data_IF_451777228408
#
_entry.id   IF_451777228408
#
_cell.length_a   1.000
_cell.length_b   1.000
_cell.length_c   1.000
_cell.angle_alpha   90.00
_cell.angle_beta   90.00
_cell.angle_gamma   90.00
#
_symmetry.space_group_name_H-M   'P 1'
#
loop_
_entity.id
_entity.type
_entity.pdbx_description
1 polymer ?
#
# COMPACT_ATOMS: atom_id res chain seq x y z
N UNK A 1 -87.09 -38.72 -8.61
CA UNK A 1 -86.06 -37.53 -8.92
C UNK A 1 -85.58 -38.59 -7.77
N UNK A 2 -83.91 -38.21 -8.09
CA UNK A 2 -83.07 -38.67 -7.59
C UNK A 2 -82.14 -37.40 -6.92
N UNK A 3 -82.17 -37.43 -5.40
CA UNK A 3 -81.63 -36.34 -4.74
C UNK A 3 -79.88 -36.79 -4.52
N UNK A 4 -78.74 -35.68 -4.76
CA UNK A 4 -77.62 -36.44 -5.15
C UNK A 4 -77.13 -35.50 -3.88
N UNK A 5 -76.58 -35.77 -2.48
CA UNK A 5 -75.81 -35.89 -1.71
C UNK A 5 -74.41 -35.49 -2.10
N UNK A 6 -73.64 -33.81 -1.59
CA UNK A 6 -72.59 -33.70 -1.75
C UNK A 6 -71.83 -34.18 -0.45
N UNK A 7 -70.87 -34.60 -0.10
CA UNK A 7 -69.96 -35.22 0.51
C UNK A 7 -68.87 -33.85 0.60
N UNK A 8 -68.46 -33.38 1.33
CA UNK A 8 -67.77 -32.60 1.40
C UNK A 8 -66.76 -33.33 2.59
N UNK A 9 -65.06 -33.31 1.78
CA UNK A 9 -64.19 -33.91 2.39
C UNK A 9 -63.25 -32.34 2.52
N UNK A 10 -63.00 -32.33 4.29
CA UNK A 10 -61.96 -31.06 5.16
C UNK A 10 -60.85 -31.42 3.98
N UNK A 11 -60.04 -30.72 2.81
CA UNK A 11 -58.75 -29.88 3.25
C UNK A 11 -58.06 -30.02 4.54
N UNK A 12 -57.14 -30.85 5.23
CA UNK A 12 -56.59 -30.54 6.21
C UNK A 12 -55.16 -30.34 5.30
N UNK A 13 -54.80 -28.44 5.41
CA UNK A 13 -53.51 -27.55 5.52
C UNK A 13 -52.74 -27.75 5.95
N UNK A 14 -51.68 -28.72 6.27
CA UNK A 14 -50.42 -28.84 7.37
C UNK A 14 -49.37 -27.81 6.38
N UNK A 15 -49.67 -26.76 7.48
CA UNK A 15 -48.90 -25.34 7.31
C UNK A 15 -47.27 -26.03 7.99
N UNK A 16 -46.62 -26.21 6.91
CA UNK A 16 -45.04 -26.27 7.14
C UNK A 16 -44.34 -25.53 7.48
N UNK A 17 -44.00 -25.10 8.52
CA UNK A 17 -43.07 -23.86 8.85
C UNK A 17 -41.83 -24.31 8.49
N UNK A 18 -41.08 -23.40 8.14
CA UNK A 18 -40.04 -23.73 7.02
C UNK A 18 -39.08 -23.33 8.02
N UNK A 19 -39.01 -23.33 9.42
CA UNK A 19 -37.23 -22.47 10.08
C UNK A 19 -36.46 -22.28 9.33
N UNK A 20 -36.25 -21.23 8.71
CA UNK A 20 -34.83 -20.95 8.07
C UNK A 20 -33.73 -20.46 8.92
N UNK A 21 -33.44 -21.65 9.55
CA UNK A 21 -31.89 -20.93 10.16
C UNK A 21 -31.19 -20.45 9.31
N UNK A 22 -30.59 -18.93 9.68
CA UNK A 22 -30.02 -18.23 9.38
C UNK A 22 -28.90 -18.49 10.09
N UNK A 23 -27.62 -19.45 9.67
CA UNK A 23 -26.60 -19.49 10.09
C UNK A 23 -25.82 -18.16 9.66
N UNK A 24 -26.03 -17.33 11.01
CA UNK A 24 -25.14 -15.89 11.06
C UNK A 24 -23.87 -16.82 11.57
N UNK A 25 -22.96 -17.34 10.23
CA UNK A 25 -21.86 -17.26 10.38
C UNK A 25 -21.10 -16.14 11.11
N UNK A 26 -20.62 -16.10 11.88
CA UNK A 26 -19.66 -15.09 12.73
C UNK A 26 -18.90 -14.59 11.97
N UNK A 27 -19.57 -13.21 11.46
CA UNK A 27 -18.08 -12.48 10.11
C UNK A 27 -17.07 -12.19 11.68
N UNK A 28 -16.17 -13.30 11.20
CA UNK A 28 -14.85 -13.21 11.79
C UNK A 28 -14.54 -12.08 11.12
N UNK A 29 -14.52 -10.77 12.10
CA UNK A 29 -13.44 -10.34 12.56
C UNK A 29 -12.15 -10.30 12.70
N UNK A 30 -12.01 -10.59 11.00
CA UNK A 30 -10.37 -10.80 10.61
C UNK A 30 -9.42 -9.53 11.22
N UNK A 31 -8.17 -9.27 11.40
CA UNK A 31 -7.51 -8.51 12.06
C UNK A 31 -6.83 -8.13 10.60
N UNK A 32 -7.62 -8.02 9.48
CA UNK A 32 -6.85 -7.13 8.60
C UNK A 32 -5.98 -6.18 8.38
N UNK A 33 -5.52 -6.24 7.55
CA UNK A 33 -5.01 -4.34 6.62
C UNK A 33 -5.73 -3.70 6.22
N UNK A 34 -5.93 -2.10 7.20
CA UNK A 34 -6.92 -1.65 6.87
C UNK A 34 -5.96 -0.44 6.21
N UNK A 35 -6.48 0.43 5.01
CA UNK A 35 -5.69 1.61 4.50
C UNK A 35 -6.93 2.55 4.14
N UNK A 36 -6.09 3.58 4.92
CA UNK A 36 -7.20 4.58 4.70
C UNK A 36 -6.52 6.02 3.59
N UNK A 37 -6.77 6.81 2.42
CA UNK A 37 -6.51 8.02 2.38
C UNK A 37 -6.50 9.01 3.18
N UNK A 38 -5.76 9.87 3.27
CA UNK A 38 -6.02 11.44 4.30
C UNK A 38 -5.41 12.73 3.29
N UNK A 39 -6.36 12.23 2.13
CA UNK A 39 -5.65 13.10 0.95
C UNK A 39 -6.58 15.08 1.85
N UNK A 40 -7.61 14.84 2.14
CA UNK A 40 -8.57 15.99 2.78
C UNK A 40 -7.75 16.97 3.59
N UNK A 41 -8.57 18.19 3.87
CA UNK A 41 -8.95 18.58 5.10
C UNK A 41 -7.11 18.94 5.66
N UNK A 42 -6.31 19.32 4.98
CA UNK A 42 -5.05 20.05 5.03
C UNK A 42 -4.77 21.35 4.95
N UNK A 43 -3.85 21.67 6.39
CA UNK A 43 -3.94 23.18 6.13
C UNK A 43 -2.37 23.05 5.81
N UNK A 44 -2.04 24.33 4.76
CA UNK A 44 -0.45 24.59 3.67
C UNK A 44 -0.26 26.00 4.49
N UNK A 45 1.08 25.72 4.25
CA UNK A 45 1.94 27.01 4.58
C UNK A 45 3.07 27.59 3.97
N UNK A 46 3.78 28.04 3.13
CA UNK A 46 5.31 28.64 2.65
C UNK A 46 5.72 28.82 3.84
N UNK A 47 6.90 29.09 3.95
CA UNK A 47 8.06 29.42 4.66
C UNK A 47 8.18 28.45 5.82
N UNK A 48 9.31 29.11 6.74
CA UNK A 48 9.59 28.30 7.98
C UNK A 48 8.46 28.62 8.87
N UNK A 49 8.02 27.34 10.01
CA UNK A 49 7.00 27.75 11.14
C UNK A 49 7.03 26.71 11.68
N UNK A 50 8.23 26.90 13.24
CA UNK A 50 8.19 26.00 13.79
C UNK A 50 7.42 25.89 15.13
N UNK A 51 6.92 26.98 15.09
CA UNK A 51 5.40 27.35 15.97
C UNK A 51 4.48 26.50 15.52
N UNK A 52 3.80 25.72 14.59
CA UNK A 52 3.41 24.97 14.14
C UNK A 52 3.42 22.90 14.59
N UNK A 53 4.51 23.24 15.25
CA UNK A 53 4.50 22.35 16.07
C UNK A 53 3.80 21.91 17.23
N UNK A 54 2.92 22.86 17.93
CA UNK A 54 2.52 23.04 18.85
C UNK A 54 0.80 22.83 18.45
N UNK A 55 0.42 21.83 19.50
CA UNK A 55 -1.29 21.04 19.12
C UNK A 55 -1.97 22.65 19.25
N UNK A 56 -1.77 23.47 20.26
CA UNK A 56 -2.68 24.27 20.68
C UNK A 56 -2.26 25.78 19.79
N UNK A 57 -1.40 25.85 18.45
CA UNK A 57 -1.06 26.82 17.46
C UNK A 57 -2.28 26.83 16.11
N UNK A 58 -2.45 28.09 16.12
CA UNK A 58 -4.04 28.81 15.23
C UNK A 58 -3.21 28.61 13.64
N UNK A 59 -3.98 27.58 13.11
CA UNK A 59 -4.09 27.46 11.18
C UNK A 59 -4.88 27.92 10.56
N UNK A 60 -5.66 29.03 11.10
CA UNK A 60 -6.92 29.70 10.57
C UNK A 60 -6.52 30.00 9.25
N UNK A 61 -5.45 30.77 9.45
CA UNK A 61 -4.32 31.61 8.21
C UNK A 61 -4.29 31.06 7.21
N UNK A 62 -4.28 30.03 7.37
CA UNK A 62 -3.08 29.21 6.37
C UNK A 62 -4.44 28.58 5.34
N UNK A 63 -3.91 28.12 4.16
CA UNK A 63 -4.74 27.62 3.20
C UNK A 63 -5.04 26.34 3.10
N UNK A 64 -6.65 26.19 3.24
CA UNK A 64 -7.03 24.84 3.13
C UNK A 64 -6.40 24.35 1.51
N UNK A 65 -5.98 22.94 1.44
CA UNK A 65 -5.47 22.02 -0.02
C UNK A 65 -5.93 20.57 0.70
N UNK A 66 -6.35 19.81 -0.77
CA UNK A 66 -6.35 18.85 -0.90
C UNK A 66 -4.93 17.84 -1.65
N UNK A 67 -4.34 16.85 -0.99
CA UNK A 67 -3.24 16.32 -1.52
C UNK A 67 -4.08 15.60 -2.97
N UNK A 68 -2.83 15.28 -4.08
CA UNK A 68 -1.43 15.25 -4.05
C UNK A 68 -1.78 17.49 -4.34
N UNK A 69 -0.63 17.68 -3.52
CA UNK A 69 -0.32 19.31 -3.98
C UNK A 69 0.99 19.54 -4.03
N UNK A 70 1.28 20.97 -4.90
CA UNK A 70 2.68 21.57 -5.13
C UNK A 70 2.47 23.10 -4.59
N UNK A 71 3.07 23.92 -4.09
CA UNK A 71 3.22 25.15 -3.79
C UNK A 71 4.21 25.65 -5.34
N UNK A 72 4.63 24.89 -5.95
CA UNK A 72 5.00 25.89 -7.45
C UNK A 72 4.22 25.95 -8.77
N UNK A 73 2.94 26.19 -8.27
CA UNK A 73 1.64 26.03 -9.62
C UNK A 73 2.60 27.83 -10.13
N UNK A 74 3.34 28.60 -9.89
CA UNK A 74 4.12 29.73 -10.43
C UNK A 74 4.54 29.30 -11.17
N UNK A 75 5.41 27.79 -11.46
CA UNK A 75 6.53 27.43 -12.35
C UNK A 75 6.93 27.83 -13.68
N UNK A 76 5.38 28.40 -13.97
CA UNK A 76 5.05 27.94 -15.35
C UNK A 76 5.02 29.77 -16.15
N UNK A 77 5.47 30.47 -15.10
CA UNK A 77 5.17 32.13 -15.37
C UNK A 77 6.52 32.72 -14.82
N UNK A 78 6.69 32.32 -13.60
CA UNK A 78 8.36 33.12 -12.48
C UNK A 78 9.40 32.23 -12.97
N UNK A 79 10.31 32.68 -13.44
CA UNK A 79 11.58 32.38 -13.33
C UNK A 79 12.17 31.76 -11.85
N UNK A 80 12.05 32.41 -10.80
CA UNK A 80 12.23 32.57 -9.65
C UNK A 80 11.24 32.55 -8.50
N UNK A 81 10.80 30.64 -8.94
CA UNK A 81 9.68 30.29 -8.37
C UNK A 81 10.49 29.58 -6.82
N UNK A 82 9.68 29.73 -6.11
CA UNK A 82 9.48 29.65 -4.46
C UNK A 82 10.40 28.01 -4.36
N UNK A 83 11.52 28.48 -3.56
CA UNK A 83 12.51 26.45 -3.46
C UNK A 83 12.87 27.12 -2.05
N UNK A 84 11.81 26.11 -0.95
CA UNK A 84 12.16 26.51 0.27
C UNK A 84 11.69 25.45 1.09
N UNK A 85 10.96 25.83 2.52
CA UNK A 85 9.56 25.22 3.08
C UNK A 85 8.36 25.15 3.20
N UNK A 86 7.48 23.97 2.75
CA UNK A 86 6.39 24.34 3.18
C UNK A 86 5.89 23.57 4.06
N UNK A 87 5.23 23.82 4.92
CA UNK A 87 4.35 23.09 6.12
C UNK A 87 3.02 22.38 6.09
N UNK A 88 2.82 21.39 6.25
CA UNK A 88 1.25 20.61 6.33
C UNK A 88 0.90 20.40 7.50
N UNK A 89 -0.58 20.76 8.02
CA UNK A 89 -0.89 20.15 9.20
C UNK A 89 -2.31 19.59 9.00
N UNK A 90 -2.24 18.82 9.60
CA UNK A 90 -4.02 17.97 9.79
C UNK A 90 -4.49 17.19 10.95
N UNK A 91 -5.54 17.46 11.35
CA UNK A 91 -5.90 16.34 12.66
C UNK A 91 -6.61 15.31 11.88
N UNK A 92 -5.88 14.02 12.89
CA UNK A 92 -6.24 13.03 12.46
C UNK A 92 -6.65 12.33 13.81
N UNK A 93 -7.98 11.54 13.55
CA UNK A 93 -9.04 10.58 14.44
C UNK A 93 -9.21 9.39 13.96
N UNK A 94 -8.50 8.58 14.91
CA UNK A 94 -8.12 7.08 14.59
C UNK A 94 -10.22 6.44 14.21
N UNK A 95 -10.12 5.75 13.86
CA UNK A 95 -11.26 4.69 14.03
C UNK A 95 -10.99 3.60 15.34
N UNK A 96 -11.51 3.64 16.41
CA UNK A 96 -11.73 2.73 17.65
C UNK A 96 -11.33 1.01 17.21
N UNK A 97 -11.85 0.91 15.88
CA UNK A 97 -11.25 -0.72 15.79
C UNK A 97 -9.91 -0.91 15.85
N UNK A 98 -9.04 0.85 15.63
CA UNK A 98 -7.46 0.60 15.43
C UNK A 98 -7.01 0.83 16.46
N UNK A 99 -7.58 0.42 17.59
CA UNK A 99 -6.93 0.20 19.16
C UNK A 99 -6.31 -1.09 19.18
N UNK A 100 -4.95 -0.87 19.97
CA UNK A 100 -3.97 -2.04 19.75
C UNK A 100 -3.71 -2.83 18.22
N UNK A 101 -4.01 -2.35 17.11
CA UNK A 101 -3.08 -1.93 16.03
C UNK A 101 -1.79 -1.21 15.81
N UNK A 102 -1.10 -1.49 14.70
CA UNK A 102 0.00 -0.93 14.40
C UNK A 102 -0.65 0.18 13.06
N UNK A 103 -0.04 1.27 13.33
CA UNK A 103 -0.72 2.47 12.85
C UNK A 103 0.73 2.67 11.61
N UNK A 104 0.89 3.08 10.51
CA UNK A 104 1.90 3.59 10.12
C UNK A 104 1.18 5.04 9.20
N UNK A 105 1.97 6.10 8.94
CA UNK A 105 2.05 6.76 7.46
C UNK A 105 2.44 6.33 6.53
N UNK A 106 1.97 6.50 5.41
CA UNK A 106 2.93 6.71 4.31
C UNK A 106 2.63 7.30 3.11
N UNK A 107 3.43 8.15 1.90
CA UNK A 107 3.77 9.25 1.71
C UNK A 107 3.82 8.68 0.07
N UNK A 108 3.11 8.48 -0.86
CA UNK A 108 3.96 8.04 -1.98
C UNK A 108 4.74 8.71 -2.65
N UNK A 109 4.79 9.76 -2.60
CA UNK A 109 6.17 11.04 -2.61
C UNK A 109 5.55 12.43 -2.27
N UNK A 110 7.05 13.02 -1.70
CA UNK A 110 7.36 14.47 -1.45
C UNK A 110 8.16 14.74 -1.59
N UNK A 111 8.77 16.16 -2.48
CA UNK A 111 9.46 16.43 -2.62
C UNK A 111 10.63 17.26 -2.12
N UNK A 112 11.58 17.39 -1.22
CA UNK A 112 12.48 15.87 -1.52
C UNK A 112 13.35 15.74 0.04
N UNK A 113 12.85 16.50 0.64
CA UNK A 113 13.32 16.26 2.33
C UNK A 113 11.99 16.44 3.13
N UNK A 114 11.74 15.41 3.79
CA UNK A 114 9.95 15.64 4.90
C UNK A 114 10.57 15.14 6.52
N UNK A 115 10.43 15.77 7.29
CA UNK A 115 10.26 15.76 8.86
C UNK A 115 8.68 15.70 9.38
N UNK A 116 8.27 14.78 9.83
CA UNK A 116 7.13 14.30 10.23
C UNK A 116 6.95 14.20 11.71
N UNK A 117 5.74 14.50 11.80
CA UNK A 117 5.90 15.25 13.96
C UNK A 117 4.52 14.88 13.78
N UNK A 118 4.02 14.17 14.86
CA UNK A 118 2.52 13.89 15.51
C UNK A 118 3.13 14.65 16.90
N UNK A 119 1.86 15.18 17.37
CA UNK A 119 1.59 15.87 18.49
C UNK A 119 2.73 16.55 18.92
N UNK A 120 4.21 17.34 18.57
CA UNK A 120 4.77 18.11 18.40
C UNK A 120 5.84 17.21 18.43
N UNK A 121 5.91 15.93 18.46
CA UNK A 121 6.90 15.37 18.75
C UNK A 121 7.70 14.41 17.38
N UNK A 122 8.60 14.75 16.95
CA UNK A 122 9.13 13.91 15.87
C UNK A 122 9.26 12.76 15.41
N UNK A 123 8.62 12.00 14.24
CA UNK A 123 8.38 10.75 14.41
C UNK A 123 9.60 10.25 13.57
N UNK A 124 10.19 10.87 12.74
CA UNK A 124 11.15 10.56 11.36
C UNK A 124 11.31 11.59 10.03
N UNK A 125 12.13 11.11 9.50
CA UNK A 125 12.53 12.55 8.28
C UNK A 125 12.96 11.05 7.07
N UNK A 126 12.00 11.69 5.58
CA UNK A 126 13.11 11.22 4.68
C UNK A 126 13.73 11.89 3.58
N UNK A 127 14.05 11.18 3.00
CA UNK A 127 15.48 11.57 2.13
C UNK A 127 15.47 11.64 0.93
N UNK A 128 14.45 12.17 -0.35
CA UNK A 128 14.21 11.41 -1.22
C UNK A 128 12.83 12.16 -2.09
N UNK A 129 12.95 12.73 -3.46
CA UNK A 129 11.69 13.27 -3.57
C UNK A 129 11.21 12.30 -4.42
N UNK A 130 11.11 11.12 -5.27
CA UNK A 130 10.24 9.93 -6.11
C UNK A 130 10.41 8.84 -5.60
N UNK A 131 10.18 9.13 -3.98
CA UNK A 131 10.21 7.38 -3.44
C UNK A 131 9.75 7.77 -2.24
N UNK A 132 8.48 6.36 -2.04
CA UNK A 132 7.71 6.14 -1.20
C UNK A 132 8.51 6.23 0.05
N UNK A 133 7.56 6.52 1.21
CA UNK A 133 8.21 6.57 2.36
C UNK A 133 6.76 6.24 3.35
N UNK A 134 7.40 5.41 4.54
CA UNK A 134 6.49 4.67 5.47
C UNK A 134 7.20 5.07 6.81
N UNK A 135 6.57 5.12 7.76
CA UNK A 135 6.76 5.08 9.29
C UNK A 135 5.72 4.79 10.05
N UNK A 136 6.11 3.71 11.05
CA UNK A 136 5.66 3.71 12.03
C UNK A 136 5.22 4.61 13.20
N UNK A 137 4.40 4.74 13.19
CA UNK A 137 3.61 6.13 13.80
C UNK A 137 3.07 6.14 15.17
N UNK A 138 2.52 4.99 15.59
CA UNK A 138 1.70 4.28 16.68
C UNK A 138 2.49 4.35 18.15
N UNK A 139 3.79 4.76 18.27
CA UNK A 139 4.18 5.28 19.86
C UNK A 139 3.78 6.90 20.04
N UNK A 140 3.44 7.33 18.84
CA UNK A 140 3.56 9.08 18.71
C UNK A 140 1.83 9.06 19.25
N UNK A 141 0.68 8.10 18.55
CA UNK A 141 -0.81 8.28 18.66
C UNK A 141 -1.57 8.41 19.96
N UNK A 142 -2.66 9.12 20.11
CA UNK A 142 -3.88 8.80 20.47
C UNK A 142 -4.36 8.15 20.34
N UNK A 143 -5.32 7.15 21.03
CA UNK A 143 -6.57 6.32 20.11
C UNK A 143 -7.74 7.24 20.56
N UNK A 144 -7.61 7.87 21.11
CA UNK A 144 -8.66 8.49 22.45
C UNK A 144 -9.35 9.24 22.05
N UNK A 145 -8.24 10.35 21.58
CA UNK A 145 -8.59 11.75 21.25
C UNK A 145 -7.68 12.19 19.44
N UNK A 146 -8.01 13.55 18.90
CA UNK A 146 -7.54 13.65 18.04
C UNK A 146 -6.09 13.83 17.87
N UNK A 147 -5.34 13.49 17.14
CA UNK A 147 -3.80 13.91 17.18
C UNK A 147 -3.34 14.92 15.81
N UNK A 148 -2.53 15.91 16.01
CA UNK A 148 -2.01 16.83 15.00
C UNK A 148 -0.74 16.09 14.41
N UNK A 149 -1.03 15.58 13.04
CA UNK A 149 -0.07 15.41 12.16
C UNK A 149 0.56 16.80 11.92
N UNK A 150 1.56 16.83 11.39
CA UNK A 150 2.55 17.83 10.77
C UNK A 150 3.16 17.58 10.29
N UNK A 151 3.81 17.84 8.92
CA UNK A 151 5.03 17.31 7.77
C UNK A 151 5.30 18.61 7.19
N UNK A 152 6.96 19.37 7.13
CA UNK A 152 7.23 19.93 7.08
C UNK A 152 8.24 18.99 5.84
N UNK A 153 8.22 20.04 4.61
CA UNK A 153 8.62 19.44 3.16
C UNK A 153 9.56 20.66 3.19
N UNK A 154 11.00 20.08 2.33
CA UNK A 154 12.25 21.40 1.79
C UNK A 154 12.40 20.83 0.50
N UNK A 155 12.25 21.23 -0.94
CA UNK A 155 12.85 21.76 -2.21
C UNK A 155 14.16 21.97 -2.21
N UNK A 156 14.85 22.55 -1.04
CA UNK A 156 15.50 23.53 -1.43
C UNK A 156 17.07 23.04 -1.21
N UNK A 157 17.17 21.67 -0.67
CA UNK A 157 18.21 21.05 0.05
C UNK A 157 19.31 20.86 -1.14
N UNK A 158 20.44 21.54 -1.13
CA UNK A 158 21.35 21.51 -2.07
C UNK A 158 22.51 20.08 -1.95
N UNK A 159 22.03 19.61 -0.90
CA UNK A 159 22.48 18.05 -0.50
C UNK A 159 22.19 16.87 -0.39
N UNK A 160 20.50 16.96 -1.36
CA UNK A 160 20.01 15.94 -2.07
C UNK A 160 19.56 15.67 -3.38
N UNK A 161 19.81 14.80 -4.35
CA UNK A 161 19.52 14.85 -5.74
C UNK A 161 17.86 15.25 -6.32
N UNK A 162 17.68 15.84 -7.02
CA UNK A 162 18.21 16.71 -8.22
C UNK A 162 18.58 17.49 -7.36
N UNK A 163 19.99 18.74 -7.68
CA UNK A 163 20.08 20.28 -7.32
C UNK A 163 20.39 20.97 -8.85
N UNK A 164 20.30 20.66 -9.73
CA UNK A 164 20.19 21.22 -10.91
C UNK A 164 19.79 19.98 -12.21
N UNK A 165 18.99 21.10 -12.92
CA UNK A 165 18.16 20.44 -14.12
C UNK A 165 17.22 21.40 -15.53
N UNK A 166 16.98 20.54 -15.90
CA UNK A 166 16.10 21.67 -16.59
C UNK A 166 14.32 21.45 -17.00
N UNK A 167 14.41 20.98 -15.75
CA UNK A 167 13.07 21.22 -15.57
C UNK A 167 12.50 21.56 -13.93
N UNK A 168 11.55 21.64 -13.70
CA UNK A 168 11.13 22.42 -12.17
C UNK A 168 11.28 21.66 -11.22
N UNK A 169 11.56 22.42 -10.15
CA UNK A 169 12.06 21.77 -8.71
C UNK A 169 10.54 21.96 -8.29
N UNK A 170 9.56 21.25 -8.24
CA UNK A 170 8.59 20.98 -7.62
C UNK A 170 8.54 20.92 -6.54
N UNK A 171 7.83 21.58 -5.64
CA UNK A 171 7.96 21.04 -3.98
C UNK A 171 6.61 21.17 -3.39
N UNK A 172 6.64 19.58 -2.47
CA UNK A 172 5.15 19.29 -1.56
C UNK A 172 5.36 18.27 -1.65
N UNK A 173 3.77 17.64 -0.81
CA UNK A 173 3.17 16.30 -1.38
C UNK A 173 2.20 16.00 -2.27
N UNK A 174 3.17 15.42 -3.29
CA UNK A 174 2.67 15.77 -4.50
C UNK A 174 2.24 14.07 -5.26
N UNK A 175 1.91 13.43 -4.45
CA UNK A 175 1.44 12.48 -4.29
C UNK A 175 0.35 12.07 -3.41
N UNK A 176 0.09 10.83 -3.07
CA UNK A 176 -1.51 10.46 -1.88
C UNK A 176 -0.77 10.69 -0.54
N UNK A 177 -1.07 10.25 0.73
CA UNK A 177 -0.77 10.10 1.40
C UNK A 177 -1.94 9.48 2.35
N UNK A 178 -1.74 7.99 3.55
CA UNK A 178 -2.01 7.06 3.47
C UNK A 178 -1.86 6.93 5.24
N UNK A 179 -2.76 6.53 5.68
CA UNK A 179 -2.90 5.75 6.87
C UNK A 179 -3.22 4.05 6.79
N UNK A 180 -1.99 3.57 7.51
CA UNK A 180 -2.17 1.82 7.13
C UNK A 180 -2.07 1.58 8.27
N UNK A 181 -4.08 0.54 8.97
CA UNK A 181 -3.69 0.03 10.30
C UNK A 181 -3.51 -1.65 10.03
N UNK A 182 -2.65 -2.10 10.45
CA UNK A 182 -2.02 -3.70 10.90
C UNK A 182 -1.77 -4.45 11.82
N UNK A 183 -2.32 -5.46 12.12
CA UNK A 183 -2.51 -6.01 13.32
C UNK A 183 -0.96 -5.96 14.11
N UNK A 184 -0.65 -6.62 15.26
CA UNK A 184 0.47 -6.62 16.20
C UNK A 184 1.56 -7.49 14.68
N UNK A 185 1.09 -8.44 14.88
CA UNK A 185 2.08 -9.65 13.57
C UNK A 185 1.96 -8.85 12.30
N UNK A 186 2.96 -8.96 11.57
CA UNK A 186 1.96 -8.22 10.10
C UNK A 186 3.89 -8.37 9.44
N UNK A 187 3.77 -7.68 8.47
CA UNK A 187 4.79 -7.97 7.15
C UNK A 187 5.38 -6.44 7.24
N UNK A 188 6.40 -6.55 7.19
CA UNK A 188 7.44 -5.20 7.63
C UNK A 188 7.00 -4.16 6.45
N UNK A 189 5.96 -3.17 6.79
CA UNK A 189 6.11 -1.88 6.15
C UNK A 189 6.58 -1.05 5.69
N UNK A 190 8.16 -0.64 6.36
CA UNK A 190 9.33 0.35 6.24
C UNK A 190 10.37 -0.06 5.75
N UNK A 191 10.28 -1.01 5.05
CA UNK A 191 11.48 -1.74 4.51
C UNK A 191 11.14 -0.96 2.66
N UNK A 192 11.68 0.24 2.71
CA UNK A 192 11.43 1.15 1.19
C UNK A 192 10.58 1.57 1.02
N UNK A 193 9.46 1.65 1.71
CA UNK A 193 7.98 2.36 1.05
C UNK A 193 7.15 0.67 0.89
N UNK A 194 7.66 -0.13 0.72
CA UNK A 194 6.78 -1.24 0.14
C UNK A 194 5.36 -1.71 1.23
N UNK A 195 5.10 -2.46 0.92
CA UNK A 195 4.32 -3.39 2.00
C UNK A 195 4.87 -4.69 2.37
N UNK A 196 6.10 -4.91 2.59
CA UNK A 196 6.76 -5.72 2.88
C UNK A 196 7.23 -6.98 1.95
N UNK A 197 6.88 -7.38 0.74
CA UNK A 197 7.04 -8.46 0.06
C UNK A 197 7.76 -7.91 -1.04
N UNK A 198 8.69 -8.81 -1.37
CA UNK A 198 9.81 -8.92 -2.80
C UNK A 198 9.47 -9.66 -3.52
N UNK A 199 9.06 -9.86 -4.74
CA UNK A 199 9.34 -10.86 -5.79
C UNK A 199 9.98 -10.68 -7.01
N UNK A 200 10.67 -11.89 -6.76
CA UNK A 200 11.48 -11.79 -8.23
C UNK A 200 11.80 -13.16 -9.16
N UNK A 201 11.75 -13.36 -9.90
CA UNK A 201 11.78 -14.28 -11.02
C UNK A 201 13.27 -14.92 -11.36
N UNK A 202 13.91 -15.18 -11.10
CA UNK A 202 15.48 -15.74 -11.21
C UNK A 202 15.99 -16.95 -12.22
N UNK A 203 15.28 -17.55 -12.67
CA UNK A 203 15.07 -18.01 -14.26
C UNK A 203 13.80 -18.00 -15.00
N UNK A 204 14.21 -17.51 -16.34
CA UNK A 204 12.70 -17.44 -17.03
C UNK A 204 13.14 -18.19 -18.56
N UNK A 205 12.13 -19.36 -18.68
CA UNK A 205 12.63 -19.37 -20.25
C UNK A 205 10.73 -20.34 -20.97
N UNK A 206 10.41 -20.50 -21.60
CA UNK A 206 9.76 -21.25 -22.49
C UNK A 206 9.28 -22.44 -21.73
N UNK A 207 9.94 -23.15 -21.33
CA UNK A 207 9.68 -24.56 -20.69
C UNK A 207 9.33 -24.61 -19.05
N UNK A 208 9.95 -23.51 -18.40
CA UNK A 208 9.89 -23.17 -17.20
C UNK A 208 10.48 -21.95 -17.01
N UNK A 209 9.38 -21.51 -15.57
CA UNK A 209 9.73 -20.40 -14.54
C UNK A 209 9.83 -20.37 -13.30
N UNK A 210 10.74 -19.28 -12.45
CA UNK A 210 10.86 -20.07 -11.07
C UNK A 210 10.65 -18.65 -10.54
N UNK A 211 10.03 -18.55 -9.13
CA UNK A 211 9.27 -17.39 -8.46
C UNK A 211 10.32 -17.44 -7.38
N UNK A 212 11.08 -16.47 -6.39
CA UNK A 212 11.60 -16.43 -5.40
C UNK A 212 10.25 -14.93 -4.60
N UNK A 213 9.66 -15.32 -3.20
CA UNK A 213 9.52 -14.52 -2.40
C UNK A 213 10.14 -14.58 -1.30
N UNK A 214 10.49 -13.00 -1.40
CA UNK A 214 11.09 -12.94 0.05
C UNK A 214 10.52 -11.53 0.93
N UNK A 215 10.74 -11.53 1.92
CA UNK A 215 10.61 -10.08 2.88
C UNK A 215 10.39 -10.39 4.38
N UNK A 216 10.05 -9.44 5.38
CA UNK A 216 10.25 -9.37 6.74
C UNK A 216 8.72 -9.72 7.46
N UNK A 217 8.70 -10.74 8.08
CA UNK A 217 7.36 -10.49 9.32
C UNK A 217 7.94 -9.94 10.43
N UNK A 218 6.92 -9.20 11.37
CA UNK A 218 7.17 -8.60 12.66
C UNK A 218 6.27 -8.71 13.71
N UNK A 219 6.56 -8.65 15.21
CA UNK A 219 5.66 -9.48 15.77
C UNK A 219 5.67 -7.92 17.19
N UNK A 220 5.15 -7.04 16.94
CA UNK A 220 5.12 -6.07 17.58
C UNK A 220 4.33 -6.34 19.32
N UNK A 221 3.91 -7.70 19.24
CA UNK A 221 2.78 -7.85 20.36
C UNK A 221 4.12 -7.84 21.51
N UNK A 222 3.98 -8.37 22.70
CA UNK A 222 4.63 -8.67 24.00
C UNK A 222 4.95 -10.28 23.75
N UNK A 223 3.90 -10.78 23.43
CA UNK A 223 4.00 -12.31 23.28
C UNK A 223 4.83 -12.65 22.00
N UNK A 224 5.27 -14.08 22.21
CA UNK A 224 5.54 -14.95 21.12
C UNK A 224 3.96 -15.35 20.34
N UNK A 225 4.76 -15.04 19.24
CA UNK A 225 3.51 -15.44 18.10
C UNK A 225 4.11 -16.91 16.98
N UNK A 226 2.33 -17.91 16.58
CA UNK A 226 3.07 -18.77 16.14
C UNK A 226 2.41 -18.75 14.26
N UNK A 227 2.76 -18.35 13.71
CA UNK A 227 2.49 -17.88 12.50
C UNK A 227 2.52 -19.08 11.04
N UNK A 228 1.41 -19.31 10.26
CA UNK A 228 1.41 -19.86 9.05
C UNK A 228 1.97 -18.77 7.53
N UNK A 229 3.07 -19.07 7.14
CA UNK A 229 2.91 -17.90 5.90
C UNK A 229 2.55 -18.53 4.75
N UNK A 230 1.77 -18.55 3.97
CA UNK A 230 1.08 -19.05 2.91
C UNK A 230 1.09 -18.04 1.45
N UNK A 231 2.04 -18.63 0.23
CA UNK A 231 2.06 -17.93 -0.80
C UNK A 231 1.29 -19.09 -1.73
N UNK A 232 0.17 -18.39 -2.07
CA UNK A 232 -0.76 -18.71 -3.09
C UNK A 232 -0.64 -18.27 -5.07
N UNK A 233 -0.10 -19.27 -5.62
CA UNK A 233 0.43 -18.76 -7.46
C UNK A 233 -1.15 -19.14 -8.12
N UNK A 234 -1.72 -18.01 -8.69
CA UNK A 234 -2.48 -17.95 -9.55
C UNK A 234 -1.94 -17.48 -11.03
N UNK A 235 -2.51 -18.64 -12.17
CA UNK A 235 -2.63 -18.54 -13.83
C UNK A 235 -3.27 -17.09 -13.61
N UNK A 236 -2.65 -16.32 -15.10
CA UNK A 236 -3.51 -15.29 -15.52
C UNK A 236 -5.16 -15.59 -15.80
N UNK A 237 -5.57 -16.22 -15.95
CA UNK A 237 -6.94 -16.62 -15.44
C UNK A 237 -7.81 -16.88 -14.07
N UNK A 238 -6.64 -16.68 -13.15
CA UNK A 238 -7.01 -16.57 -11.51
C UNK A 238 -6.99 -18.37 -11.34
N UNK A 239 -6.94 -19.05 -12.20
CA UNK A 239 -6.80 -20.63 -11.38
C UNK A 239 -5.88 -20.77 -10.42
N UNK A 240 -6.36 -21.36 -9.54
CA UNK A 240 -5.12 -21.74 -8.68
C UNK A 240 -3.65 -22.27 -8.74
N UNK A 241 -2.66 -22.31 -9.47
CA UNK A 241 -1.40 -23.25 -9.81
C UNK A 241 -1.14 -23.99 -8.50
N UNK A 242 -0.60 -23.98 -7.71
CA UNK A 242 0.56 -23.57 -6.66
C UNK A 242 0.18 -23.05 -5.05
N UNK A 243 0.46 -23.80 -4.16
CA UNK A 243 0.25 -23.04 -2.82
C UNK A 243 1.65 -24.10 -2.06
N UNK A 244 2.62 -22.77 -1.93
CA UNK A 244 3.22 -23.13 -0.71
C UNK A 244 3.22 -22.33 0.93
N UNK A 245 3.64 -23.41 2.03
CA UNK A 245 3.14 -22.93 3.13
C UNK A 245 4.70 -23.19 4.04
N UNK A 246 4.63 -22.15 4.66
CA UNK A 246 6.21 -22.14 5.94
C UNK A 246 5.41 -21.78 7.29
N UNK A 247 6.10 -22.72 8.05
CA UNK A 247 5.80 -22.16 9.59
C UNK A 247 6.87 -21.57 10.28
N UNK A 248 6.35 -20.48 10.72
CA UNK A 248 7.17 -19.08 11.33
C UNK A 248 6.86 -19.11 12.81
N UNK A 249 7.66 -19.03 13.82
CA UNK A 249 7.62 -18.99 15.19
C UNK A 249 8.10 -17.73 15.41
N UNK A 250 8.02 -16.24 15.72
CA UNK A 250 8.43 -15.10 16.33
C UNK A 250 8.31 -14.57 17.94
N UNK A 251 9.43 -14.74 18.23
CA UNK A 251 9.67 -13.77 19.81
C UNK A 251 8.64 -12.50 19.99
N UNK A 252 8.47 -12.00 21.41
CA UNK A 252 8.36 -10.45 21.14
C UNK A 252 9.25 -9.64 20.66
N UNK A 253 8.37 -8.87 20.14
CA UNK A 253 8.97 -7.29 19.38
C UNK A 253 10.30 -8.12 18.53
N UNK A 254 10.43 -9.39 17.78
CA UNK A 254 11.47 -9.88 16.79
C UNK A 254 10.94 -9.26 15.30
N UNK A 255 11.61 -9.28 14.69
CA UNK A 255 11.64 -9.17 12.93
C UNK A 255 12.07 -10.01 12.46
N UNK A 256 12.00 -11.12 11.53
CA UNK A 256 12.28 -11.97 10.70
C UNK A 256 12.14 -12.14 9.22
N UNK A 257 13.31 -12.33 8.75
CA UNK A 257 13.33 -12.59 7.47
C UNK A 257 12.94 -14.27 6.72
N UNK A 258 12.00 -13.85 6.02
CA UNK A 258 11.41 -15.15 5.21
C UNK A 258 12.03 -15.42 3.15
N UNK A 259 12.22 -16.46 2.83
CA UNK A 259 12.72 -16.23 2.31
C UNK A 259 12.16 -17.64 1.06
N UNK A 260 11.41 -17.74 0.62
CA UNK A 260 10.59 -18.84 -0.36
C UNK A 260 10.68 -18.81 -1.61
N UNK A 261 11.27 -20.09 -2.03
CA UNK A 261 11.74 -20.33 -3.37
C UNK A 261 10.41 -21.29 -3.89
N UNK A 262 9.94 -20.92 -4.66
CA UNK A 262 8.48 -21.81 -5.16
C UNK A 262 8.73 -22.73 -6.11
N UNK A 263 8.35 -23.91 -6.18
CA UNK A 263 8.16 -24.73 -7.11
C UNK A 263 8.45 -24.02 -8.68
N UNK A 264 9.30 -24.86 -9.65
CA UNK A 264 9.32 -24.14 -11.23
C UNK A 264 7.99 -24.75 -11.69
N UNK A 265 7.01 -22.99 -12.24
CA UNK A 265 6.02 -23.31 -13.20
C UNK A 265 6.31 -23.85 -14.89
N UNK A 266 5.80 -24.86 -15.23
CA UNK A 266 6.02 -25.22 -16.25
C UNK A 266 5.44 -24.63 -17.44
N UNK A 267 5.96 -24.42 -18.48
CA UNK A 267 5.61 -23.87 -19.78
C UNK A 267 4.57 -23.00 -19.37
N UNK A 268 5.41 -21.54 -18.67
CA UNK A 268 4.63 -20.30 -18.36
C UNK A 268 4.05 -19.37 -19.38
N UNK A 269 2.73 -18.69 -19.45
CA UNK A 269 2.52 -18.17 -20.49
C UNK A 269 3.74 -16.58 -19.86
N UNK A 270 4.49 -16.30 -20.81
CA UNK A 270 5.00 -15.12 -21.23
C UNK A 270 4.56 -14.05 -21.28
N UNK A 271 5.19 -12.97 -20.41
CA UNK A 271 4.68 -11.49 -20.48
C UNK A 271 5.34 -10.72 -21.89
N UNK A 272 4.40 -10.32 -22.80
CA UNK A 272 5.29 -9.43 -23.36
C UNK A 272 4.29 -7.80 -23.56
N UNK A 273 4.66 -6.64 -24.45
CA UNK A 273 3.40 -5.95 -24.67
C UNK A 273 2.50 -6.28 -25.43
N UNK A 274 2.35 -6.81 -26.23
CA UNK A 274 1.52 -7.75 -27.17
C UNK A 274 0.42 -8.55 -26.32
N UNK A 275 1.19 -9.48 -25.62
CA UNK A 275 0.59 -10.61 -24.49
C UNK A 275 1.03 -10.29 -23.19
N UNK A 276 0.54 -9.26 -22.25
CA UNK A 276 0.82 -9.06 -20.60
C UNK A 276 0.09 -9.85 -19.67
N UNK A 277 0.42 -10.78 -19.84
CA UNK A 277 0.35 -12.15 -18.81
C UNK A 277 0.91 -11.51 -17.58
N UNK A 278 -0.09 -11.53 -16.43
CA UNK A 278 0.43 -11.29 -15.09
C UNK A 278 -0.45 -12.75 -14.55
N UNK A 279 0.83 -13.34 -13.59
CA UNK A 279 -0.04 -14.20 -12.28
C UNK A 279 0.18 -13.48 -11.07
N UNK A 280 -1.44 -13.57 -10.25
CA UNK A 280 -1.09 -13.05 -9.20
C UNK A 280 -0.58 -14.17 -8.44
N UNK A 281 0.31 -13.41 -7.21
CA UNK A 281 0.61 -13.80 -5.98
C UNK A 281 0.22 -13.47 -4.70
N UNK A 282 -0.25 -14.40 -3.86
CA UNK A 282 -1.00 -13.86 -2.50
C UNK A 282 0.31 -14.41 -1.80
N UNK A 283 0.20 -13.60 -0.94
CA UNK A 283 0.63 -14.08 0.24
C UNK A 283 0.48 -13.74 1.43
N UNK A 284 0.31 -14.55 2.76
CA UNK A 284 -0.88 -14.60 3.77
C UNK A 284 -0.39 -14.89 4.36
N UNK A 285 -0.34 -14.16 6.07
CA UNK A 285 -0.22 -14.38 7.51
C UNK A 285 -1.23 -15.23 7.96
N UNK A 286 -1.27 -16.28 8.28
CA UNK A 286 -2.33 -17.19 9.39
C UNK A 286 -1.60 -17.23 10.78
N UNK A 287 -2.71 -17.01 11.71
CA UNK A 287 -2.59 -17.43 13.42
C UNK A 287 -2.68 -18.96 12.90
N UNK A 288 -1.68 -19.38 14.02
CA UNK A 288 -1.88 -20.88 13.74
C UNK A 288 -2.52 -21.50 15.03
N UNK A 289 -3.10 -20.60 15.98
CA UNK A 289 -3.98 -21.29 17.60
C UNK A 289 -5.84 -20.63 16.43
N UNK A 290 -5.61 -19.78 15.77
CA UNK A 290 -7.22 -19.35 15.86
C UNK A 290 -7.24 -19.58 14.03
N UNK A 291 -6.25 -19.69 13.21
CA UNK A 291 -6.25 -20.24 11.68
C UNK A 291 -7.07 -18.89 10.98
N UNK A 292 -7.38 -17.79 11.86
CA UNK A 292 -7.60 -16.41 10.97
C UNK A 292 -6.18 -15.97 10.33
N UNK A 293 -6.66 -14.67 9.07
CA UNK A 293 -5.48 -14.30 8.43
C UNK A 293 -5.54 -12.93 9.76
N UNK A 294 -4.25 -13.19 9.79
CA UNK A 294 -3.31 -12.15 10.48
C UNK A 294 -3.15 -10.77 9.64
N UNK A 295 -2.27 -10.80 8.22
CA UNK A 295 -1.99 -9.99 7.35
C UNK A 295 -1.88 -10.97 5.96
N UNK A 296 -2.21 -10.36 4.59
CA UNK A 296 -2.56 -10.18 3.62
C UNK A 296 -1.94 -9.27 2.63
N UNK A 297 -1.10 -9.86 1.23
CA UNK A 297 -0.57 -9.01 -0.01
C UNK A 297 -0.79 -9.61 -0.83
N UNK A 298 -1.43 -8.94 -1.69
CA UNK A 298 -1.66 -9.43 -3.24
C UNK A 298 -0.49 -8.68 -4.28
N UNK A 299 0.22 -9.36 -5.28
CA UNK A 299 0.85 -8.92 -6.31
C UNK A 299 1.00 -9.21 -7.51
N UNK A 300 1.08 -8.52 -8.57
CA UNK A 300 0.95 -9.40 -9.61
C UNK A 300 2.86 -9.53 -10.63
N UNK A 301 2.94 -10.50 -11.18
CA UNK A 301 4.31 -10.65 -12.02
C UNK A 301 3.79 -11.57 -13.16
N UNK A 302 4.96 -11.01 -14.07
CA UNK A 302 5.10 -11.35 -15.34
C UNK A 302 6.01 -12.14 -15.89
N UNK A 303 6.17 -13.21 -16.01
CA UNK A 303 7.67 -13.91 -16.73
C UNK A 303 7.91 -13.83 -17.85
N UNK A 304 9.36 -12.93 -17.83
CA UNK A 304 9.83 -12.78 -18.65
C UNK A 304 11.36 -12.60 -18.14
N UNK A 305 12.30 -12.62 -19.70
CA UNK A 305 13.31 -12.39 -20.17
C UNK A 305 13.62 -11.41 -21.07
N UNK A 306 15.21 -10.77 -20.50
CA UNK A 306 15.88 -10.02 -21.80
C UNK A 306 17.21 -10.06 -21.57
N UNK A 307 17.93 -10.06 -22.80
CA UNK A 307 19.56 -9.64 -23.08
C UNK A 307 19.57 -8.50 -24.52
N UNK A 308 20.78 -7.94 -24.54
CA UNK A 308 21.45 -7.20 -25.44
C UNK A 308 22.44 -7.74 -26.05
N UNK A 309 22.21 -7.47 -27.40
CA UNK A 309 23.80 -8.26 -27.90
C UNK A 309 24.09 -7.37 -29.21
N UNK A 310 25.48 -6.92 -28.74
CA UNK A 310 26.11 -6.48 -29.76
C UNK A 310 26.00 -6.33 -30.84
N UNK A 311 25.61 -5.29 -31.94
CA UNK A 311 25.31 -5.08 -32.90
C UNK A 311 24.08 -5.19 -33.73
N UNK A 312 22.92 -6.17 -32.56
CA UNK A 312 21.89 -6.30 -32.81
C UNK A 312 21.14 -5.56 -31.88
N UNK A 313 21.23 -5.42 -31.05
CA UNK A 313 20.06 -4.71 -29.69
C UNK A 313 19.74 -5.63 -28.71
N UNK A 314 18.19 -5.11 -28.54
CA UNK A 314 17.66 -5.77 -27.05
C UNK A 314 16.37 -7.10 -28.06
N UNK A 315 16.77 -7.90 -26.87
CA UNK A 315 16.13 -9.10 -27.05
C UNK A 315 15.00 -9.59 -25.96
N UNK A 316 13.69 -9.97 -26.41
CA UNK A 316 12.51 -10.49 -25.32
C UNK A 316 12.19 -11.21 -25.58
N UNK A 317 12.37 -12.48 -24.27
CA UNK A 317 12.28 -13.75 -24.81
C UNK A 317 12.53 -14.68 -25.58
N UNK A 318 13.94 -14.32 -25.87
CA UNK A 318 14.38 -14.86 -27.21
C UNK A 318 14.80 -14.15 -28.50
N UNK A 319 13.62 -13.29 -28.33
CA UNK A 319 13.36 -13.22 -29.66
C UNK A 319 13.72 -10.88 -29.78
N UNK A 320 14.19 -10.94 -31.05
CA UNK A 320 14.51 -9.31 -31.22
C UNK A 320 13.71 -8.80 -30.85
N UNK A 321 13.48 -7.69 -30.20
CA UNK A 321 12.01 -6.41 -29.87
C UNK A 321 13.00 -5.15 -30.16
N UNK A 322 12.26 -4.09 -30.97
CA UNK A 322 12.35 -3.10 -30.94
C UNK A 322 12.00 -1.78 -30.30
N UNK A 323 12.67 -1.50 -28.90
CA UNK A 323 12.15 -0.56 -28.09
C UNK A 323 12.03 0.92 -28.68
N UNK A 324 10.61 1.43 -28.59
CA UNK A 324 9.84 2.40 -28.65
C UNK A 324 9.73 3.60 -27.56
N UNK A 325 10.34 4.55 -27.15
CA UNK A 325 10.40 5.60 -26.06
C UNK A 325 10.04 7.36 -26.50
N UNK A 326 9.63 7.65 -25.90
CA UNK A 326 9.01 9.15 -26.18
C UNK A 326 9.61 9.61 -24.71
N UNK A 327 10.24 10.69 -24.76
CA UNK A 327 10.28 11.65 -23.55
C UNK A 327 8.86 12.12 -22.92
N UNK A 328 8.41 12.14 -21.90
CA UNK A 328 7.66 13.10 -21.09
C UNK A 328 7.43 13.63 -19.94
N UNK A 329 7.57 14.93 -19.93
CA UNK A 329 7.63 15.66 -18.70
C UNK A 329 5.84 15.79 -17.95
N UNK A 330 5.73 14.94 -16.62
CA UNK A 330 4.37 14.48 -16.13
C UNK A 330 3.96 16.00 -15.34
N UNK A 331 4.17 17.05 -16.14
CA UNK A 331 3.61 18.53 -15.52
C UNK A 331 2.43 18.82 -15.65
N UNK A 332 1.62 19.90 -15.34
CA UNK A 332 0.27 20.35 -16.41
C UNK A 332 -0.07 21.49 -15.38
N UNK A 333 -0.18 22.68 -16.30
CA UNK A 333 -0.61 24.06 -15.08
C UNK A 333 -2.20 23.69 -14.81
N UNK A 334 -2.64 23.84 -14.04
CA UNK A 334 -2.16 25.02 -12.72
C UNK A 334 -1.71 24.21 -11.66
N UNK A 335 -2.01 22.71 -11.59
CA UNK A 335 -1.38 21.39 -10.79
C UNK A 335 0.03 21.62 -10.50
N UNK A 336 0.79 21.92 -11.74
CA UNK A 336 2.33 21.05 -11.72
C UNK A 336 2.44 19.54 -11.43
N UNK A 337 3.46 18.79 -10.77
CA UNK A 337 3.09 17.54 -10.65
C UNK A 337 2.28 16.85 -10.04
N UNK A 338 1.56 17.67 -9.17
CA UNK A 338 0.55 17.27 -8.32
C UNK A 338 -0.81 16.47 -8.69
N UNK A 339 -0.39 15.70 -10.06
CA UNK A 339 -1.36 14.77 -10.82
C UNK A 339 -2.33 13.95 -9.99
N UNK A 340 -3.79 14.04 -10.16
CA UNK A 340 -4.37 12.66 -9.70
C UNK A 340 -4.79 11.93 -10.33
#
# INVERSE_FOLDING_TARGET
MRIFKHIHKPVCWTIATIIIFSILAPSSLYAQREIQTINDSWKFRKGECTAALDSTFKDDEWEDIHLPHTWNTDAYTEKDYYRGTGWYRRQIILPQDWIGKQVFLKLDAASKATCIYINGKKVGEHTGGYTASTLNITPFLSFNSPNMLVIRVDNARMDIPPISGDFTFFGGIYRDAWLIAVPSQHFNLTNHGSDGIFITTPRVSEQQATLSIHGEIKNDAREKAALELVHSIYHPDGTLLQTQKQFIQLKAGETRNFDSNISPILQPLLWTPETPYLYRVETTLFNCKTKSIVDQSNHHTGFRWFHFESNKGFYLNGKPYKLRGICRHQDQKPIGVALT
#
